data_IF_061393413449
#
_entry.id   IF_061393413449
#
_cell.length_a   1.000
_cell.length_b   1.000
_cell.length_c   1.000
_cell.angle_alpha   90.00
_cell.angle_beta   90.00
_cell.angle_gamma   90.00
#
_symmetry.space_group_name_H-M   'P 1'
#
loop_
_entity.id
_entity.type
_entity.pdbx_description
1 polymer ?
#
# COMPACT_ATOMS: atom_id res chain seq x y z
N UNK A 1 21.00 -20.04 4.59
CA UNK A 1 20.29 -18.48 4.46
C UNK A 1 21.45 -17.75 3.75
N UNK A 2 21.91 -17.37 3.09
CA UNK A 2 22.19 -16.04 2.09
C UNK A 2 21.96 -14.58 3.09
N UNK A 3 23.08 -14.71 3.75
CA UNK A 3 22.96 -13.07 4.46
C UNK A 3 23.31 -12.00 3.58
N UNK A 4 22.05 -11.29 3.37
CA UNK A 4 21.56 -10.00 2.37
C UNK A 4 22.36 -9.40 2.78
N UNK A 5 23.47 -9.04 1.77
CA UNK A 5 24.41 -7.79 2.00
C UNK A 5 23.76 -6.13 2.18
N UNK A 6 23.81 -5.66 3.42
CA UNK A 6 23.11 -4.26 3.40
C UNK A 6 22.97 -3.20 2.63
N UNK A 7 23.72 -4.03 1.28
CA UNK A 7 23.50 -3.08 -0.07
C UNK A 7 21.82 -3.76 -0.42
N UNK A 8 21.65 -5.14 -0.69
CA UNK A 8 20.66 -5.21 -0.96
C UNK A 8 19.05 -4.85 0.19
N UNK A 9 19.51 -5.28 1.39
CA UNK A 9 18.69 -4.66 2.45
C UNK A 9 18.11 -3.63 1.86
N UNK A 10 19.03 -2.49 1.38
CA UNK A 10 18.65 -1.15 1.26
C UNK A 10 18.10 -0.86 -0.10
N UNK A 11 18.24 -1.88 -1.00
CA UNK A 11 18.00 -2.01 -2.10
C UNK A 11 16.15 -2.46 -2.00
N UNK A 12 16.16 -3.23 -1.44
CA UNK A 12 14.65 -3.74 -1.04
C UNK A 12 13.87 -3.01 -0.39
N UNK A 13 14.14 -2.46 0.66
CA UNK A 13 13.67 -1.27 1.47
C UNK A 13 12.93 -0.24 0.30
N UNK A 14 14.07 0.29 -0.65
CA UNK A 14 13.31 1.36 -1.52
C UNK A 14 12.20 0.90 -2.24
N UNK A 15 12.42 -0.43 -2.45
CA UNK A 15 11.56 -0.92 -3.77
C UNK A 15 9.73 -1.11 -2.82
N UNK A 16 9.83 -1.83 -1.49
CA UNK A 16 8.94 -1.94 -0.60
C UNK A 16 8.41 -0.23 -0.27
N UNK A 17 9.10 0.56 0.05
CA UNK A 17 8.78 1.95 0.29
C UNK A 17 8.17 2.63 -1.54
N UNK A 18 8.38 2.49 -2.32
CA UNK A 18 8.30 2.83 -4.19
C UNK A 18 6.80 2.07 -4.05
N UNK A 19 6.66 0.73 -3.16
CA UNK A 19 5.31 -0.52 -3.67
C UNK A 19 4.22 0.62 -2.68
N UNK A 20 4.62 1.02 -1.81
CA UNK A 20 3.51 1.55 -0.65
C UNK A 20 2.85 2.53 -1.57
N UNK A 21 3.72 3.17 -1.69
CA UNK A 21 3.18 5.02 -2.88
C UNK A 21 2.22 4.01 -3.84
N UNK A 22 2.96 3.12 -4.82
CA UNK A 22 1.82 2.54 -5.61
C UNK A 22 0.56 1.98 -5.42
N UNK A 23 0.80 0.97 -4.61
CA UNK A 23 -0.48 0.70 -3.88
C UNK A 23 -1.23 1.44 -3.34
N UNK A 24 -1.23 2.67 -2.82
CA UNK A 24 -1.94 3.70 -2.44
C UNK A 24 -3.03 4.57 -3.23
N UNK A 25 -2.09 4.29 -4.56
CA UNK A 25 -2.55 5.00 -5.80
C UNK A 25 -3.20 4.26 -6.67
N UNK A 26 -3.12 2.96 -6.37
CA UNK A 26 -3.66 1.97 -7.24
C UNK A 26 -5.01 1.90 -6.30
N UNK A 27 -4.99 1.96 -4.89
CA UNK A 27 -6.42 2.26 -4.27
C UNK A 27 -7.26 2.93 -4.64
N UNK A 28 -6.85 4.15 -4.72
CA UNK A 28 -7.48 5.79 -5.17
C UNK A 28 -8.08 5.12 -6.90
N UNK A 29 -7.05 4.45 -7.81
CA UNK A 29 -7.91 4.72 -8.60
C UNK A 29 -8.95 3.60 -9.22
N UNK A 30 -9.31 2.20 -7.85
CA UNK A 30 -9.94 1.49 -7.71
C UNK A 30 -11.53 2.09 -7.07
N UNK A 31 -10.71 3.12 -5.69
CA UNK A 31 -12.07 3.24 -5.35
C UNK A 31 -12.71 4.24 -6.17
N UNK A 32 -12.10 5.03 -6.97
CA UNK A 32 -12.54 6.43 -7.62
C UNK A 32 -13.69 5.75 -8.64
N UNK A 33 -13.18 4.53 -9.41
CA UNK A 33 -13.59 3.68 -10.56
C UNK A 33 -14.97 2.77 -9.72
N UNK A 34 -14.54 2.74 -8.37
CA UNK A 34 -15.93 1.70 -7.98
C UNK A 34 -17.53 2.75 -7.82
N UNK A 35 -17.18 4.14 -7.81
CA UNK A 35 -18.28 4.93 -7.67
C UNK A 35 -19.28 4.88 -9.06
N UNK A 36 -18.44 4.24 -9.63
CA UNK A 36 -19.39 4.24 -11.10
C UNK A 36 -20.11 3.19 -11.37
N UNK A 37 -20.32 1.79 -10.65
CA UNK A 37 -20.39 0.45 -10.51
C UNK A 37 -21.76 0.52 -9.69
N UNK A 38 -23.12 0.25 -10.14
CA UNK A 38 -24.45 0.03 -9.56
C UNK A 38 -24.37 -0.89 -8.11
N UNK A 39 -24.70 -0.12 -7.20
CA UNK A 39 -24.38 -0.82 -6.09
C UNK A 39 -25.73 -2.02 -6.29
N UNK A 40 -25.06 -3.92 -5.36
CA UNK A 40 -26.01 -4.81 -6.05
C UNK A 40 -25.27 -5.38 -7.28
N UNK A 41 -24.61 -4.88 -7.99
CA UNK A 41 -24.65 -5.75 -9.20
C UNK A 41 -23.78 -7.25 -8.94
N UNK A 42 -24.17 -7.81 -10.02
CA UNK A 42 -23.64 -9.45 -9.88
C UNK A 42 -22.22 -9.40 -9.94
N UNK A 43 -21.73 -10.69 -9.25
CA UNK A 43 -20.26 -10.68 -9.40
C UNK A 43 -19.57 -10.78 -11.17
N UNK A 44 -20.76 -11.27 -12.01
CA UNK A 44 -20.22 -11.23 -13.16
C UNK A 44 -20.18 -9.50 -14.19
N UNK A 45 -20.88 -8.61 -13.63
CA UNK A 45 -21.55 -7.38 -13.61
C UNK A 45 -20.41 -6.47 -13.18
N UNK A 46 -19.64 -6.92 -11.95
CA UNK A 46 -18.60 -6.41 -11.61
C UNK A 46 -17.33 -6.42 -12.32
N UNK A 47 -17.26 -8.12 -12.93
CA UNK A 47 -15.76 -8.40 -13.28
C UNK A 47 -16.05 -7.70 -14.75
N UNK A 48 -17.23 -8.02 -15.63
CA UNK A 48 -17.40 -6.66 -16.92
C UNK A 48 -17.16 -5.22 -16.23
N UNK A 49 -17.55 -4.29 -15.34
CA UNK A 49 -17.48 -3.27 -14.88
C UNK A 49 -15.85 -3.16 -14.92
N UNK A 50 -14.91 -3.89 -13.96
CA UNK A 50 -13.26 -3.73 -13.94
C UNK A 50 -12.94 -3.57 -15.63
N UNK A 51 -13.15 -4.94 -16.36
CA UNK A 51 -13.01 -4.78 -17.92
C UNK A 51 -13.10 -3.08 -18.53
N UNK A 52 -14.33 -3.12 -18.39
CA UNK A 52 -15.11 -1.50 -19.01
C UNK A 52 -14.36 -0.47 -18.65
N UNK A 53 -14.34 -0.12 -17.35
CA UNK A 53 -13.83 0.98 -16.97
C UNK A 53 -12.27 0.88 -16.46
N UNK A 54 -11.82 1.97 -17.18
CA UNK A 54 -10.03 2.31 -17.67
C UNK A 54 -9.30 2.16 -16.08
N UNK A 55 -10.46 3.15 -15.45
CA UNK A 55 -9.71 4.03 -13.85
C UNK A 55 -9.82 2.07 -12.96
N UNK A 56 -10.75 1.34 -13.17
CA UNK A 56 -10.44 0.07 -12.61
C UNK A 56 -10.05 -0.85 -12.94
N UNK A 57 -9.60 -0.89 -14.42
CA UNK A 57 -8.77 -2.09 -15.07
C UNK A 57 -7.25 -1.14 -14.33
N UNK A 58 -6.66 -0.11 -14.84
CA UNK A 58 -5.88 0.44 -14.76
C UNK A 58 -5.53 0.50 -12.79
N UNK A 59 -5.98 0.46 -12.09
CA UNK A 59 -5.74 -0.04 -10.80
C UNK A 59 -5.65 -1.18 -10.04
N UNK A 60 -6.26 -2.16 -11.00
CA UNK A 60 -5.97 -3.42 -11.08
C UNK A 60 -4.62 -3.72 -11.52
N UNK A 61 -4.28 -3.44 -12.64
CA UNK A 61 -2.97 -4.24 -13.37
C UNK A 61 -2.24 -3.41 -12.47
N UNK A 62 -2.07 -1.99 -11.88
CA UNK A 62 -0.84 -1.54 -11.12
C UNK A 62 -1.03 -2.50 -9.61
N UNK A 63 -1.91 -3.09 -9.29
CA UNK A 63 -2.41 -3.80 -7.94
C UNK A 63 -1.33 -5.18 -8.06
N UNK A 64 -1.52 -5.52 -9.47
CA UNK A 64 -0.54 -6.88 -10.00
C UNK A 64 0.61 -6.82 -10.09
N UNK A 65 1.23 -5.30 -10.83
CA UNK A 65 2.83 -5.47 -10.96
C UNK A 65 3.11 -4.73 -9.49
N UNK A 66 2.05 -4.24 -8.68
CA UNK A 66 3.31 -4.07 -7.03
C UNK A 66 3.20 -5.21 -6.27
N UNK A 67 2.63 -6.11 -6.34
CA UNK A 67 2.18 -7.50 -6.04
C UNK A 67 3.62 -7.91 -6.24
N UNK A 68 3.87 -8.16 -7.40
CA UNK A 68 4.86 -8.67 -7.84
C UNK A 68 6.60 -8.30 -7.47
N UNK A 69 6.24 -6.80 -7.73
CA UNK A 69 7.58 -5.79 -7.04
C UNK A 69 7.86 -6.41 -5.27
N UNK A 70 6.62 -6.94 -4.51
CA UNK A 70 6.53 -7.32 -3.55
C UNK A 70 7.18 -8.54 -3.55
N UNK A 71 6.57 -9.50 -4.13
CA UNK A 71 7.37 -11.14 -3.98
C UNK A 71 8.58 -10.67 -4.33
N UNK A 72 9.24 -10.45 -5.04
CA UNK A 72 10.93 -9.92 -5.42
C UNK A 72 11.35 -9.33 -4.04
N UNK A 73 11.06 -8.23 -3.88
CA UNK A 73 11.01 -7.86 -2.67
C UNK A 73 11.65 -8.33 -1.37
N UNK A 74 10.63 -9.01 -0.68
CA UNK A 74 10.26 -10.40 -0.08
C UNK A 74 11.54 -10.91 0.04
N UNK A 75 11.91 -11.67 -0.99
CA UNK A 75 13.34 -12.69 -1.43
C UNK A 75 14.37 -12.33 -0.32
N UNK A 76 14.62 -11.08 -0.76
CA UNK A 76 15.76 -10.25 -0.22
C UNK A 76 15.91 -9.46 1.13
N UNK A 77 14.68 -9.39 1.38
CA UNK A 77 14.81 -8.76 2.77
C UNK A 77 13.81 -9.51 3.71
N UNK A 78 14.47 -8.99 5.61
CA UNK A 78 13.77 -9.97 6.22
C UNK A 78 12.03 -9.48 6.60
N UNK A 79 11.15 -10.31 6.52
CA UNK A 79 9.82 -9.68 7.20
C UNK A 79 9.60 -8.58 8.15
N UNK A 80 10.37 -8.72 9.03
CA UNK A 80 10.36 -7.91 9.97
C UNK A 80 10.88 -6.82 10.02
N UNK A 81 11.83 -6.12 8.69
CA UNK A 81 12.35 -4.83 8.33
C UNK A 81 10.80 -4.75 7.40
N UNK A 82 10.27 -5.63 6.69
CA UNK A 82 9.12 -5.32 5.51
C UNK A 82 7.48 -4.90 6.29
N UNK A 83 7.28 -5.58 7.25
CA UNK A 83 6.15 -5.22 8.11
C UNK A 83 5.91 -3.89 8.51
N UNK A 84 6.78 -2.90 9.25
CA UNK A 84 6.88 -1.37 9.21
C UNK A 84 6.46 -0.47 7.83
N UNK A 85 6.97 -0.62 7.07
CA UNK A 85 7.17 -0.11 5.94
C UNK A 85 5.73 -0.54 5.19
N UNK A 86 5.21 -2.06 5.35
CA UNK A 86 3.87 -2.20 5.15
C UNK A 86 2.88 -1.38 5.93
N UNK A 87 2.50 -1.04 6.63
CA UNK A 87 2.14 -0.43 7.83
C UNK A 87 1.85 1.01 7.50
N UNK A 88 2.71 1.54 6.50
CA UNK A 88 2.83 3.14 6.09
C UNK A 88 2.19 3.02 4.77
N UNK A 89 1.87 1.75 4.13
CA UNK A 89 0.95 2.25 2.93
C UNK A 89 -0.68 2.64 3.93
N UNK A 90 -0.64 2.33 4.45
CA UNK A 90 -2.11 2.83 5.24
C UNK A 90 -1.97 4.67 5.76
N UNK A 91 -0.58 4.81 6.27
CA UNK A 91 -0.50 6.58 6.36
C UNK A 91 -1.02 7.22 4.78
N UNK A 92 0.00 6.25 3.61
CA UNK A 92 -0.46 7.13 2.85
C UNK A 92 -1.70 6.69 1.95
N UNK A 93 -2.59 5.52 2.27
CA UNK A 93 -4.03 5.50 1.73
C UNK A 93 -5.03 6.94 2.88
N UNK A 94 -4.63 7.06 3.95
CA UNK A 94 -5.61 8.04 4.92
C UNK A 94 -5.05 9.84 4.12
N UNK A 95 -3.77 9.77 3.78
CA UNK A 95 -3.18 11.31 3.28
C UNK A 95 -4.05 11.29 1.94
N UNK A 96 -3.99 10.36 0.81
CA UNK A 96 -5.01 9.97 -0.32
C UNK A 96 -6.17 9.90 -0.17
N UNK A 97 -6.63 9.46 0.61
CA UNK A 97 -8.33 9.88 1.11
C UNK A 97 -8.50 11.38 0.86
N UNK A 98 -7.82 11.89 1.72
CA UNK A 98 -7.95 13.03 2.54
C UNK A 98 -7.77 14.27 1.21
N UNK A 99 -6.76 14.18 0.69
CA UNK A 99 -5.93 15.14 -0.15
C UNK A 99 -7.66 15.14 -1.38
N UNK A 100 -7.53 13.77 -2.06
CA UNK A 100 -7.80 13.35 -3.41
C UNK A 100 -9.69 13.09 -3.37
N UNK A 101 -10.00 12.92 -1.84
CA UNK A 101 -11.79 12.77 -1.95
C UNK A 101 -12.38 13.61 -0.68
N UNK A 102 -11.21 14.55 -0.45
CA UNK A 102 -11.94 15.69 0.53
C UNK A 102 -12.81 15.26 1.96
N UNK A 103 -11.97 13.42 2.18
CA UNK A 103 -13.10 13.20 2.84
C UNK A 103 -12.55 13.85 4.73
N UNK A 104 -13.52 14.16 5.69
CA UNK A 104 -12.97 14.35 6.49
C UNK A 104 -12.39 13.54 7.58
N UNK A 105 -11.15 13.94 8.25
CA UNK A 105 -10.34 13.60 8.78
C UNK A 105 -11.02 12.76 10.48
N UNK A 106 -11.86 12.07 10.78
CA UNK A 106 -12.12 11.08 12.09
C UNK A 106 -11.10 11.63 12.95
N UNK A 107 -11.41 12.10 14.13
CA UNK A 107 -10.51 12.00 14.98
C UNK A 107 -9.81 10.67 15.48
N UNK A 108 -10.57 9.53 15.18
CA UNK A 108 -10.26 8.12 15.13
C UNK A 108 -8.93 7.37 14.54
N UNK A 109 -9.52 8.13 13.22
CA UNK A 109 -8.60 8.06 11.88
C UNK A 109 -6.81 8.35 12.30
N UNK A 110 -7.09 9.76 12.64
CA UNK A 110 -6.04 10.26 13.13
C UNK A 110 -5.30 9.60 13.93
N UNK A 111 -5.93 9.45 14.90
CA UNK A 111 -5.42 8.58 16.26
C UNK A 111 -5.04 7.21 15.93
N UNK A 112 -5.20 6.86 15.18
CA UNK A 112 -4.86 4.99 14.64
C UNK A 112 -3.94 5.64 13.43
N UNK A 113 -3.55 6.66 12.59
CA UNK A 113 -2.55 7.27 12.06
C UNK A 113 -1.44 7.57 12.73
N UNK A 114 -0.99 8.30 14.13
CA UNK A 114 -0.57 8.73 14.89
C UNK A 114 0.27 7.30 15.36
N UNK A 115 -0.79 6.09 16.18
CA UNK A 115 -0.50 4.91 16.12
C UNK A 115 0.34 4.35 16.23
N UNK A 116 0.14 3.80 14.19
CA UNK A 116 1.15 3.46 13.40
C UNK A 116 2.62 3.79 13.07
N UNK A 117 2.75 5.37 12.96
CA UNK A 117 3.65 6.28 12.96
C UNK A 117 4.56 6.29 13.87
N UNK A 118 3.92 5.84 15.11
CA UNK A 118 4.56 5.72 16.35
C UNK A 118 5.39 4.84 16.27
N UNK A 119 4.87 3.62 16.30
CA UNK A 119 4.84 1.91 16.14
C UNK A 119 5.83 1.64 15.17
N UNK A 120 5.67 2.40 13.63
CA UNK A 120 6.99 2.41 13.06
C UNK A 120 8.32 2.99 13.94
N UNK A 121 8.25 4.26 13.82
CA UNK A 121 9.27 4.81 14.76
C UNK A 121 10.09 4.01 15.54
N UNK A 122 9.53 3.72 16.81
CA UNK A 122 9.86 2.68 18.12
C UNK A 122 10.82 1.44 17.38
N UNK A 123 10.25 0.60 16.06
CA UNK A 123 10.84 -0.30 15.55
C UNK A 123 12.24 -0.12 15.00
N UNK A 124 12.08 0.96 14.09
CA UNK A 124 13.30 1.35 13.31
C UNK A 124 14.36 1.53 14.48
N UNK A 125 14.35 2.56 15.58
CA UNK A 125 15.54 3.17 16.38
C UNK A 125 15.44 1.51 17.27
N UNK A 126 14.31 0.61 17.33
CA UNK A 126 14.86 -0.45 17.83
C UNK A 126 16.31 -1.42 17.38
N UNK A 127 16.08 -1.02 15.65
CA UNK A 127 17.26 -2.25 14.53
C UNK A 127 18.07 -1.56 14.55
N UNK A 128 18.58 -0.05 14.76
CA UNK A 128 19.23 0.39 14.79
C UNK A 128 20.62 -0.15 16.12
N UNK A 129 19.83 -0.97 17.36
CA UNK A 129 20.81 -1.41 18.18
C UNK A 129 21.35 -2.69 18.22
N UNK A 130 20.63 -2.93 17.24
CA UNK A 130 21.10 -4.07 17.10
C UNK A 130 22.27 -4.32 16.08
#
# INVERSE_FOLDING_TARGET
MSESTPAQQRRSLIIVLCSTVLIAMAQALIKSGTGDLAAGSSLIDTAIGILTTPKLFAGYALYGVVTGMMVLALRHAELSLIYPVIALSYVWVSVLSVVMFHEEMNPFKLAGVIVIISGVAVLGKGQQRT
#
